data_IF_396568503016
#
_entry.id   IF_396568503016
#
_cell.length_a   1.000
_cell.length_b   1.000
_cell.length_c   1.000
_cell.angle_alpha   90.00
_cell.angle_beta   90.00
_cell.angle_gamma   90.00
#
_symmetry.space_group_name_H-M   'P 1'
#
loop_
_entity.id
_entity.type
_entity.pdbx_description
1 polymer ?
#
# COMPACT_ATOMS: atom_id res chain seq x y z
N UNK A 1 -10.74 1.54 10.77
CA UNK A 1 -10.29 1.62 9.62
C UNK A 1 -10.53 0.42 9.11
N UNK A 2 -10.91 0.27 7.50
CA UNK A 2 -11.19 -0.86 6.57
C UNK A 2 -11.74 -2.41 6.88
N UNK A 3 -11.31 -2.66 8.35
CA UNK A 3 -11.79 -3.80 8.95
C UNK A 3 -10.58 -4.94 8.46
N UNK A 4 -9.73 -4.39 8.10
CA UNK A 4 -8.70 -5.45 7.99
C UNK A 4 -7.82 -5.91 8.87
N UNK A 5 -8.24 -7.23 9.43
CA UNK A 5 -7.41 -7.95 10.51
C UNK A 5 -5.90 -8.83 9.84
N UNK A 6 -6.69 -9.43 8.71
CA UNK A 6 -5.35 -10.02 8.07
C UNK A 6 -4.18 -9.75 6.87
N UNK A 7 -3.22 -9.78 6.79
CA UNK A 7 -2.41 -9.61 5.37
C UNK A 7 -2.92 -8.03 5.61
N UNK A 8 -2.76 -7.00 6.21
CA UNK A 8 -3.30 -5.84 6.29
C UNK A 8 -1.70 -4.99 5.82
N UNK A 9 -2.49 -3.52 4.76
CA UNK A 9 -1.29 -2.58 4.28
C UNK A 9 -0.86 -2.00 5.37
N UNK A 10 0.23 -1.93 5.23
CA UNK A 10 0.91 -0.32 6.16
C UNK A 10 1.25 0.96 5.41
N UNK A 11 1.26 2.23 6.17
CA UNK A 11 2.02 3.24 5.44
C UNK A 11 3.20 3.60 6.32
N UNK A 12 4.35 3.89 5.35
CA UNK A 12 5.52 3.60 6.46
C UNK A 12 6.06 5.41 6.39
N UNK A 13 5.65 6.27 4.74
CA UNK A 13 5.49 7.54 5.20
C UNK A 13 4.73 7.87 4.24
N UNK A 14 3.29 8.23 4.63
CA UNK A 14 1.84 8.65 3.91
C UNK A 14 2.04 9.81 2.64
N UNK A 15 3.10 10.52 3.24
CA UNK A 15 3.43 11.58 2.06
C UNK A 15 4.21 11.38 1.17
N UNK A 16 5.20 10.40 0.94
CA UNK A 16 6.10 10.10 0.02
C UNK A 16 5.19 9.29 -0.88
N UNK A 17 3.90 8.96 -0.46
CA UNK A 17 3.32 8.12 -1.00
C UNK A 17 4.20 6.19 -0.93
N UNK A 18 4.37 5.92 0.43
CA UNK A 18 5.23 5.17 0.63
C UNK A 18 4.22 3.68 1.55
N UNK A 19 3.36 3.11 0.66
CA UNK A 19 2.42 2.18 1.27
C UNK A 19 3.12 1.05 0.76
N UNK A 20 2.61 -0.05 1.55
CA UNK A 20 3.15 -1.36 1.41
C UNK A 20 2.30 -2.23 1.79
N UNK A 21 2.19 -3.44 1.25
CA UNK A 21 1.42 -4.82 1.53
C UNK A 21 2.08 -6.23 1.62
N UNK A 22 1.53 -7.39 2.11
CA UNK A 22 2.42 -8.57 2.51
C UNK A 22 1.97 -9.55 1.30
N UNK A 23 2.63 -10.16 0.81
CA UNK A 23 2.79 -11.02 -0.31
C UNK A 23 1.80 -12.38 0.52
N UNK A 24 2.00 -12.89 1.61
CA UNK A 24 1.33 -13.81 2.27
C UNK A 24 1.12 -13.34 3.97
N UNK A 25 1.03 -13.80 4.57
CA UNK A 25 0.99 -13.82 5.98
C UNK A 25 2.13 -12.91 6.62
N UNK A 26 2.48 -11.73 7.65
CA UNK A 26 3.69 -11.31 7.96
C UNK A 26 4.74 -12.42 9.01
N UNK A 27 3.47 -13.51 9.34
CA UNK A 27 4.51 -14.86 10.03
C UNK A 27 5.31 -15.40 9.35
N UNK A 28 4.55 -15.51 8.01
CA UNK A 28 5.65 -16.41 6.82
C UNK A 28 6.93 -15.84 6.55
N UNK A 29 8.20 -16.93 6.40
CA UNK A 29 9.13 -16.62 5.93
C UNK A 29 9.30 -16.26 4.62
N UNK A 30 8.44 -16.55 3.83
CA UNK A 30 8.59 -16.14 2.63
C UNK A 30 7.72 -15.03 2.72
N UNK A 31 7.20 -14.17 3.02
CA UNK A 31 6.71 -12.77 3.10
C UNK A 31 7.36 -11.40 2.55
N UNK A 32 7.32 -11.45 1.78
CA UNK A 32 7.54 -10.11 0.82
C UNK A 32 6.57 -8.81 1.01
N UNK A 33 7.14 -7.59 1.41
CA UNK A 33 6.67 -6.53 1.15
C UNK A 33 6.58 -5.75 0.25
N UNK A 34 5.85 -5.29 -0.43
CA UNK A 34 5.58 -4.75 -2.05
C UNK A 34 5.38 -3.79 -2.00
N UNK A 35 5.73 -2.53 -2.47
CA UNK A 35 5.62 -0.99 -2.66
C UNK A 35 4.53 -0.48 -3.33
N UNK A 36 2.90 -0.30 -3.13
CA UNK A 36 2.02 -0.25 -3.97
C UNK A 36 2.01 0.19 -5.13
N UNK A 37 2.78 1.51 -4.89
CA UNK A 37 3.41 2.87 -5.60
C UNK A 37 4.23 2.44 -6.49
N UNK A 38 4.72 1.59 -6.29
CA UNK A 38 6.21 0.94 -7.29
C UNK A 38 5.84 0.24 -8.36
N UNK A 39 4.64 -0.39 -8.14
CA UNK A 39 4.17 -1.41 -8.89
C UNK A 39 4.14 -0.62 -10.15
N UNK A 40 4.28 -1.53 -11.45
CA UNK A 40 3.64 -1.14 -12.58
C UNK A 40 2.76 -1.72 -13.56
N UNK A 41 2.73 -3.34 -13.44
CA UNK A 41 1.57 -3.94 -14.07
C UNK A 41 1.97 -5.64 -13.21
N UNK A 42 0.81 -6.34 -12.76
CA UNK A 42 0.79 -7.72 -12.46
C UNK A 42 0.34 -8.63 -13.28
N UNK A 43 1.15 -9.95 -13.84
CA UNK A 43 0.85 -10.91 -15.03
C UNK A 43 0.42 -12.31 -13.87
N UNK A 44 -0.97 -13.00 -14.19
CA UNK A 44 -0.50 -14.52 -14.27
C UNK A 44 0.28 -15.12 -14.41
N UNK A 45 1.32 -15.45 -14.08
CA UNK A 45 2.38 -17.13 -14.36
C UNK A 45 1.57 -18.41 -14.55
N UNK A 46 0.86 -18.89 -13.25
CA UNK A 46 1.05 -20.25 -13.16
C UNK A 46 -0.92 -19.82 -11.98
N UNK A 47 -1.47 -21.02 -11.85
CA UNK A 47 -2.36 -20.90 -10.53
C UNK A 47 -2.04 -20.68 -9.50
N UNK A 48 -0.82 -20.53 -8.91
CA UNK A 48 -0.12 -20.05 -7.66
C UNK A 48 0.76 -19.44 -7.64
N UNK A 49 1.26 -18.63 -9.09
CA UNK A 49 2.60 -17.67 -9.29
C UNK A 49 1.81 -16.39 -9.52
N UNK A 50 2.28 -15.25 -9.53
CA UNK A 50 2.42 -14.21 -9.77
C UNK A 50 3.85 -13.39 -10.36
N UNK A 51 3.56 -12.81 -11.30
CA UNK A 51 4.57 -11.82 -11.98
C UNK A 51 4.19 -10.41 -11.41
N UNK A 52 5.19 -10.08 -11.11
CA UNK A 52 5.05 -8.10 -10.74
C UNK A 52 6.44 -7.99 -11.31
N UNK A 53 5.86 -6.56 -12.00
CA UNK A 53 6.75 -5.72 -12.68
C UNK A 53 6.59 -4.54 -12.11
N UNK A 54 7.77 -3.73 -11.93
CA UNK A 54 8.01 -2.80 -11.00
C UNK A 54 8.15 -1.08 -12.10
N UNK A 55 8.20 -0.01 -11.89
CA UNK A 55 8.20 1.09 -12.40
C UNK A 55 9.79 1.04 -13.16
N UNK A 56 10.32 0.33 -12.35
CA UNK A 56 12.15 0.37 -12.52
C UNK A 56 12.15 -0.47 -14.16
N UNK A 57 11.64 -1.52 -14.49
CA UNK A 57 11.27 -2.40 -15.63
C UNK A 57 11.66 -3.91 -14.71
N UNK A 58 12.18 -3.99 -13.06
CA UNK A 58 12.48 -5.18 -12.79
C UNK A 58 11.12 -6.10 -12.42
N UNK A 59 11.78 -7.23 -12.97
CA UNK A 59 10.62 -8.33 -12.56
C UNK A 59 10.82 -9.43 -11.27
N UNK A 60 9.86 -9.85 -10.73
CA UNK A 60 9.69 -10.84 -9.68
C UNK A 60 8.46 -11.52 -9.91
N UNK A 61 8.53 -12.96 -9.24
CA UNK A 61 7.74 -14.29 -9.12
C UNK A 61 7.77 -14.22 -7.86
N UNK A 62 5.96 -14.34 -7.61
CA UNK A 62 5.81 -14.43 -6.15
C UNK A 62 4.87 -15.07 -6.28
N UNK A 63 4.74 -16.33 -5.34
CA UNK A 63 4.24 -17.52 -5.00
C UNK A 63 3.08 -17.49 -4.31
N UNK A 64 2.45 -16.99 -5.08
CA UNK A 64 1.02 -16.03 -4.70
C UNK A 64 0.07 -16.06 -5.92
N UNK A 65 -1.33 -16.74 -5.73
CA UNK A 65 -2.33 -16.26 -6.61
C UNK A 65 -2.59 -15.13 -7.17
N UNK A 66 -2.49 -14.94 -8.18
CA UNK A 66 -3.04 -13.69 -9.08
C UNK A 66 -4.08 -12.42 -8.15
N UNK A 67 -5.23 -13.87 -8.27
CA UNK A 67 -6.48 -13.06 -7.33
C UNK A 67 -6.09 -12.38 -6.15
N UNK A 68 -5.31 -13.35 -5.50
CA UNK A 68 -4.53 -12.63 -4.14
C UNK A 68 -4.39 -11.68 -4.04
N UNK A 69 -3.28 -11.67 -5.30
CA UNK A 69 -2.43 -10.50 -5.24
C UNK A 69 -2.89 -8.93 -5.71
N UNK A 70 -4.05 -9.49 -6.33
CA UNK A 70 -5.14 -7.89 -7.04
C UNK A 70 -5.94 -7.76 -5.98
N UNK A 71 -6.49 -8.58 -4.53
CA UNK A 71 -7.23 -8.66 -3.83
C UNK A 71 -6.19 -7.36 -2.73
N UNK A 72 -5.00 -7.81 -2.92
CA UNK A 72 -4.24 -7.53 -1.74
C UNK A 72 -4.06 -5.63 -2.60
N UNK A 73 -3.80 -5.55 -3.26
CA UNK A 73 -3.01 -4.61 -4.36
C UNK A 73 -4.64 -3.43 -4.11
N UNK A 74 -5.58 -4.20 -4.02
CA UNK A 74 -7.06 -3.13 -4.12
C UNK A 74 -7.33 -2.91 -2.81
N UNK A 75 -6.88 -3.72 -1.97
CA UNK A 75 -7.22 -3.36 -0.73
C UNK A 75 -6.53 -1.64 -0.41
N UNK A 76 -4.87 -2.03 -0.50
CA UNK A 76 -4.14 -1.05 -0.06
C UNK A 76 -4.47 0.09 -0.79
N UNK A 77 -4.83 0.14 -1.96
CA UNK A 77 -5.72 1.57 -2.85
C UNK A 77 -6.59 2.23 -1.84
N UNK A 78 -7.40 1.61 -1.39
CA UNK A 78 -8.41 2.11 -1.12
C UNK A 78 -7.95 1.80 0.65
N UNK A 79 -7.16 1.37 1.49
CA UNK A 79 -6.11 2.23 2.62
C UNK A 79 -5.64 3.27 2.70
N UNK A 80 -4.75 3.30 1.59
CA UNK A 80 -4.69 4.99 0.91
C UNK A 80 -5.64 5.85 0.60
N UNK A 81 -6.06 5.67 -0.22
CA UNK A 81 -6.86 6.80 -0.08
C UNK A 81 -7.92 7.16 1.02
N UNK A 82 -8.08 6.20 1.79
CA UNK A 82 -8.81 6.75 2.90
C UNK A 82 -7.46 7.19 4.30
N UNK A 83 -6.57 6.67 3.88
CA UNK A 83 -5.89 7.40 5.07
C UNK A 83 -5.52 9.06 4.54
N UNK A 84 -5.09 8.98 3.25
CA UNK A 84 -4.57 9.96 2.53
C UNK A 84 -6.09 11.31 2.67
N UNK A 85 -6.71 10.87 2.85
CA UNK A 85 -8.19 11.82 3.05
C UNK A 85 -8.20 12.25 4.12
N UNK A 86 -8.24 11.42 5.04
CA UNK A 86 -8.10 11.66 6.83
C UNK A 86 -6.76 12.85 7.05
N UNK A 87 -5.42 12.57 6.06
CA UNK A 87 -4.54 13.37 6.57
C UNK A 87 -4.66 14.47 5.93
N UNK A 88 -5.44 14.98 5.11
CA UNK A 88 -5.97 16.05 4.17
C UNK A 88 -6.32 17.10 4.78
N UNK A 89 -7.19 16.43 6.18
CA UNK A 89 -8.36 17.05 6.49
C UNK A 89 -7.62 17.21 8.22
N UNK A 90 -6.97 16.68 8.48
CA UNK A 90 -5.81 16.95 9.50
C UNK A 90 -4.72 17.98 9.82
N UNK A 91 -4.03 17.91 7.99
CA UNK A 91 -3.03 19.19 7.82
C UNK A 91 -4.06 20.60 7.70
N UNK A 92 -4.86 20.38 7.11
CA UNK A 92 -5.56 21.87 6.70
C UNK A 92 -5.89 22.45 7.79
N UNK A 93 -6.37 21.71 9.11
CA UNK A 93 -6.81 22.43 10.32
C UNK A 93 -5.63 22.89 11.01
N UNK A 94 -4.76 22.21 10.83
CA UNK A 94 -3.33 22.57 11.82
C UNK A 94 -3.04 24.28 11.05
N UNK A 95 -3.07 24.03 9.68
CA UNK A 95 -2.50 25.83 9.14
C UNK A 95 -3.58 26.67 9.41
N UNK A 96 -4.85 26.47 10.13
CA UNK A 96 -5.56 27.64 10.12
C UNK A 96 -5.78 28.23 11.60
N UNK A 97 -4.66 27.65 12.36
CA UNK A 97 -4.18 27.97 13.98
C UNK A 97 -3.46 28.46 13.97
N UNK A 98 -2.54 29.27 13.46
CA UNK A 98 -1.63 30.05 13.46
C UNK A 98 -1.44 31.10 12.96
N UNK A 99 -2.39 31.56 13.11
CA UNK A 99 -3.04 33.06 13.21
C UNK A 99 -3.31 34.24 13.87
N UNK A 100 -2.48 33.56 15.53
CA UNK A 100 -2.28 34.73 16.49
C UNK A 100 -1.45 35.63 16.28
N UNK A 101 -2.31 36.88 16.24
CA UNK A 101 -0.88 38.26 15.83
C UNK A 101 -0.32 38.19 17.34
N UNK A 102 0.92 38.25 17.37
CA UNK A 102 1.26 38.96 18.99
C UNK A 102 0.93 40.20 18.99
N UNK A 103 0.18 40.36 19.69
CA UNK A 103 -0.30 41.97 20.36
C UNK A 103 0.98 42.44 21.46
#
# INVERSE_FOLDING_TARGET
MCGITHKSPIAIDPHSGMFFFPTTSPNNPTCAWIAHSHIFQIKPLDKDKTKIIFKTGQEIIVSVSYGSMMNQIQRTAQFRYKLTERLHYTWNGDHEKVAEPFI
#
